data_IF_616168081225
#
_entry.id   IF_616168081225
#
_cell.length_a   1.000
_cell.length_b   1.000
_cell.length_c   1.000
_cell.angle_alpha   90.00
_cell.angle_beta   90.00
_cell.angle_gamma   90.00
#
_symmetry.space_group_name_H-M   'P 1'
#
loop_
_entity.id
_entity.type
_entity.pdbx_description
1 polymer ?
#
# COMPACT_ATOMS: atom_id res chain seq x y z
N UNK A 1 6.53 -0.56 12.19
CA UNK A 1 7.59 0.01 11.39
C UNK A 1 8.32 -0.73 10.76
N UNK A 2 8.62 -2.06 11.52
CA UNK A 2 9.58 -2.62 10.70
C UNK A 2 9.61 -3.31 9.55
N UNK A 3 8.25 -2.89 9.34
CA UNK A 3 7.82 -3.56 7.45
C UNK A 3 8.36 -2.81 6.48
N UNK A 4 7.84 -1.26 6.65
CA UNK A 4 8.10 -0.55 5.74
C UNK A 4 9.38 -0.33 4.95
N UNK A 5 10.24 -0.83 6.07
CA UNK A 5 12.52 -0.18 5.42
C UNK A 5 12.74 -1.26 5.04
N UNK A 6 11.91 -3.24 5.21
CA UNK A 6 12.54 -3.66 4.66
C UNK A 6 12.44 -4.65 2.88
N UNK A 7 11.14 -3.90 2.83
CA UNK A 7 10.31 -4.55 1.94
C UNK A 7 10.01 -3.85 0.99
N UNK A 8 9.99 -2.12 1.09
CA UNK A 8 9.76 -1.05 0.22
C UNK A 8 8.18 -1.42 0.18
N UNK A 9 7.22 -1.61 1.22
CA UNK A 9 5.90 -2.04 1.01
C UNK A 9 5.38 -0.75 2.28
N UNK A 10 4.24 -0.74 1.57
CA UNK A 10 3.00 0.22 2.25
C UNK A 10 1.56 -0.48 2.58
N UNK A 11 1.14 -0.35 3.50
CA UNK A 11 -0.06 -0.95 3.88
C UNK A 11 -1.15 0.28 4.62
N UNK A 12 -2.20 -0.39 3.74
CA UNK A 12 -3.35 0.87 3.35
C UNK A 12 -4.59 -0.17 4.10
N UNK A 13 -5.21 0.52 4.98
CA UNK A 13 -6.43 -0.08 4.94
C UNK A 13 -7.85 0.23 3.97
N UNK A 14 -8.52 -1.00 3.27
CA UNK A 14 -9.47 -0.98 2.21
C UNK A 14 -10.32 -1.47 2.44
N UNK A 15 -11.46 -1.20 1.78
CA UNK A 15 -12.71 -2.01 1.76
C UNK A 15 -12.73 -3.23 1.67
N UNK A 16 -14.02 -4.23 2.11
CA UNK A 16 -13.47 -5.47 1.95
C UNK A 16 -14.30 -5.92 0.78
N UNK A 17 -14.78 -5.14 0.08
CA UNK A 17 -15.23 -5.55 -1.24
C UNK A 17 -14.20 -5.15 -2.15
N UNK A 18 -12.99 -4.37 -2.27
CA UNK A 18 -12.26 -3.75 -3.13
C UNK A 18 -11.13 -5.00 -3.55
N UNK A 19 -11.25 -5.41 -4.94
CA UNK A 19 -10.20 -5.93 -5.36
C UNK A 19 -8.94 -5.54 -5.80
N UNK A 20 -7.60 -5.99 -6.05
CA UNK A 20 -6.81 -6.24 -5.92
C UNK A 20 -6.22 -4.86 -7.17
N UNK A 21 -6.43 -5.02 -8.31
CA UNK A 21 -6.57 -4.38 -9.15
C UNK A 21 -6.98 -3.17 -8.94
N UNK A 22 -8.26 -2.61 -8.64
CA UNK A 22 -8.84 -1.34 -7.59
C UNK A 22 -8.09 -1.00 -7.03
N UNK A 23 -7.34 -1.50 -5.80
CA UNK A 23 -6.25 -1.09 -4.88
C UNK A 23 -5.00 -0.01 -5.72
N UNK A 24 -4.50 -1.40 -6.62
CA UNK A 24 -3.59 -0.81 -7.76
C UNK A 24 -3.68 0.53 -8.43
N UNK A 25 -5.47 0.52 -8.84
CA UNK A 25 -5.15 1.93 -9.99
C UNK A 25 -6.23 3.17 -9.03
N UNK A 26 -6.84 2.85 -7.71
CA UNK A 26 -6.64 3.96 -6.64
C UNK A 26 -5.45 4.58 -6.27
N UNK A 27 -4.24 3.63 -5.54
CA UNK A 27 -2.97 3.91 -5.12
C UNK A 27 -2.58 4.64 -6.47
N UNK A 28 -2.69 3.96 -7.27
CA UNK A 28 -1.19 5.23 -8.68
C UNK A 28 -1.73 6.01 -8.94
N UNK A 29 -3.62 6.58 -8.75
CA UNK A 29 -3.93 7.66 -9.46
C UNK A 29 -3.90 8.35 -8.02
N UNK A 30 -3.93 8.07 -7.21
CA UNK A 30 -4.20 9.23 -6.07
C UNK A 30 -2.41 10.10 -5.63
N UNK A 31 -1.88 8.82 -4.93
CA UNK A 31 -0.60 9.53 -4.83
C UNK A 31 0.63 9.15 -6.39
N UNK A 32 0.40 9.00 -6.86
CA UNK A 32 0.82 8.98 -8.50
C UNK A 32 2.54 8.16 -8.29
N UNK A 33 2.44 6.97 -7.69
CA UNK A 33 3.20 5.91 -7.13
C UNK A 33 2.94 4.33 -8.18
N UNK A 34 4.03 4.13 -8.88
CA UNK A 34 4.01 2.61 -9.68
C UNK A 34 4.39 1.42 -8.32
N UNK A 35 3.59 0.74 -8.71
CA UNK A 35 3.89 -0.45 -7.62
C UNK A 35 4.11 -1.97 -8.21
N UNK A 36 5.02 -3.05 -7.91
CA UNK A 36 5.19 -4.01 -8.34
C UNK A 36 4.07 -5.19 -7.72
N UNK A 37 3.45 -5.62 -6.92
CA UNK A 37 2.63 -6.28 -6.46
C UNK A 37 1.65 -5.48 -5.15
N UNK A 38 0.42 -6.17 -5.38
CA UNK A 38 -0.20 -6.28 -4.46
C UNK A 38 -0.95 -7.61 -3.37
N UNK A 39 -0.77 -7.17 -1.88
CA UNK A 39 -1.61 -8.52 -1.50
C UNK A 39 -2.58 -8.08 -0.39
N UNK A 40 -3.42 -9.00 -0.37
CA UNK A 40 -4.45 -7.96 1.21
C UNK A 40 -5.11 -9.72 1.64
N UNK A 41 -4.85 -8.85 3.10
CA UNK A 41 -5.60 -9.61 4.06
C UNK A 41 -6.87 -9.18 4.57
N UNK A 42 -8.21 -9.99 4.92
CA UNK A 42 -9.13 -9.39 6.27
C UNK A 42 -8.37 -10.04 7.08
N UNK A 43 -8.51 -8.90 7.74
CA UNK A 43 -8.25 -9.01 9.63
C UNK A 43 -9.66 -9.30 10.04
N UNK A 44 -9.60 -9.86 11.36
CA UNK A 44 -10.92 -10.22 12.03
C UNK A 44 -11.65 -8.97 12.64
N UNK A 45 -11.34 -7.88 12.64
CA UNK A 45 -11.60 -6.82 12.68
C UNK A 45 -12.37 -6.42 11.38
N UNK A 46 -13.00 -7.16 10.83
CA UNK A 46 -13.48 -6.56 9.68
C UNK A 46 -12.80 -5.47 8.42
N UNK A 47 -11.72 -5.45 8.91
CA UNK A 47 -11.24 -4.52 7.79
C UNK A 47 -10.26 -5.50 6.82
N UNK A 48 -10.01 -4.73 5.82
CA UNK A 48 -9.52 -5.66 4.79
C UNK A 48 -7.71 -4.60 4.62
N UNK A 49 -6.74 -4.72 4.73
CA UNK A 49 -5.47 -4.05 4.65
C UNK A 49 -4.35 -4.76 3.43
N UNK A 50 -4.16 -3.68 2.76
CA UNK A 50 -3.63 -3.95 1.54
C UNK A 50 -2.34 -3.50 1.39
N UNK A 51 -1.27 -4.60 1.77
CA UNK A 51 0.34 -4.39 1.50
C UNK A 51 0.75 -4.08 -0.37
N UNK A 52 1.14 -3.08 -0.22
CA UNK A 52 1.55 -2.82 -1.42
C UNK A 52 3.09 -2.58 -1.94
N UNK A 53 3.75 -3.46 -2.30
CA UNK A 53 5.08 -3.20 -2.56
C UNK A 53 5.32 -2.46 -4.00
N UNK A 54 5.96 -1.07 -3.33
CA UNK A 54 6.48 0.14 -4.49
C UNK A 54 7.58 -0.77 -5.31
N UNK A 55 7.41 -0.02 -6.98
CA UNK A 55 8.69 -0.22 -7.74
C UNK A 55 9.87 0.39 -7.10
N UNK A 56 11.35 -0.50 -7.36
CA UNK A 56 12.40 0.09 -6.78
C UNK A 56 13.12 1.62 -7.23
N UNK A 57 12.44 1.92 -7.27
CA UNK A 57 12.68 3.60 -7.97
C UNK A 57 11.83 4.50 -7.02
N UNK A 58 10.86 3.76 -6.38
CA UNK A 58 10.44 4.79 -5.24
C UNK A 58 10.67 4.37 -4.03
N UNK A 59 10.88 5.29 -2.91
CA UNK A 59 11.16 4.84 -1.76
C UNK A 59 9.68 4.65 -0.95
N UNK A 60 9.59 4.01 0.14
CA UNK A 60 7.93 4.07 0.76
C UNK A 60 8.59 4.90 1.69
N UNK A 61 9.39 5.22 2.64
CA UNK A 61 9.81 6.19 3.71
C UNK A 61 9.19 7.44 3.20
N UNK A 62 10.07 7.79 1.87
CA UNK A 62 9.55 9.31 1.28
C UNK A 62 8.26 9.13 0.95
N UNK A 63 7.74 8.15 0.44
CA UNK A 63 6.09 8.72 0.01
C UNK A 63 5.64 8.44 1.60
N UNK A 64 6.10 7.58 2.54
CA UNK A 64 5.16 7.83 3.96
C UNK A 64 5.14 9.31 4.09
N UNK A 65 6.42 10.08 4.35
CA UNK A 65 6.70 11.29 4.86
C UNK A 65 5.76 11.98 3.33
N UNK A 66 5.16 11.96 2.91
CA UNK A 66 4.90 13.17 1.25
C UNK A 66 3.54 12.57 1.93
N UNK A 67 3.12 11.39 2.33
CA UNK A 67 1.51 11.17 2.39
C UNK A 67 1.15 11.33 3.95
N UNK A 68 1.97 12.06 4.80
CA UNK A 68 2.17 12.17 6.37
C UNK A 68 1.41 10.76 7.27
N UNK A 69 1.80 9.85 6.50
CA UNK A 69 2.00 8.72 7.82
C UNK A 69 2.87 8.68 8.98
N UNK A 70 4.07 9.36 8.72
CA UNK A 70 5.12 9.29 9.64
C UNK A 70 4.61 10.52 11.31
#
# INVERSE_FOLDING_TARGET
>A
MRKSEDNNALVFSTDVKANKYQIKQAVKKLYDIDMTKVNTLIRPDGEKEAYVRLAPDYDALDVANKIGII
#
